data_IF_678864754543
#
_entry.id   IF_678864754543
#
_cell.length_a   1.000
_cell.length_b   1.000
_cell.length_c   1.000
_cell.angle_alpha   90.00
_cell.angle_beta   90.00
_cell.angle_gamma   90.00
#
_symmetry.space_group_name_H-M   'P 1'
#
loop_
_entity.id
_entity.type
_entity.pdbx_description
1 polymer ?
2 polymer ?
3 polymer ?
4 water ?
#
# COMPACT_ATOMS: atom_id res chain seq x y z
N UNK A 7 10.43 22.26 7.56
CA UNK A 7 11.66 21.90 6.78
C UNK A 7 11.68 20.41 6.41
N UNK A 8 12.15 20.14 5.20
CA UNK A 8 12.22 18.76 4.67
C UNK A 8 13.49 18.01 5.12
N UNK A 9 14.30 18.68 5.94
CA UNK A 9 15.53 18.09 6.47
C UNK A 9 15.26 17.14 7.64
N UNK A 10 14.05 17.20 8.19
CA UNK A 10 13.64 16.36 9.32
C UNK A 10 13.32 14.93 8.93
N UNK A 11 12.98 14.11 9.92
CA UNK A 11 12.68 12.69 9.70
C UNK A 11 11.46 12.48 8.81
N UNK A 12 10.54 13.44 8.84
CA UNK A 12 9.27 13.39 8.09
C UNK A 12 9.39 13.91 6.64
N UNK A 13 10.56 14.44 6.29
CA UNK A 13 10.86 14.85 4.90
C UNK A 13 9.82 15.78 4.32
N UNK A 14 9.27 15.42 3.17
CA UNK A 14 8.25 16.23 2.48
C UNK A 14 6.80 16.01 2.95
N UNK A 15 6.60 15.22 4.00
CA UNK A 15 5.27 14.99 4.57
C UNK A 15 4.89 16.13 5.51
N UNK A 16 3.76 16.80 5.22
CA UNK A 16 3.28 17.88 6.10
C UNK A 16 2.92 17.36 7.48
N UNK A 17 3.36 18.08 8.50
CA UNK A 17 3.19 17.64 9.88
C UNK A 17 1.80 17.93 10.40
N UNK A 18 1.31 17.04 11.26
CA UNK A 18 0.10 17.29 12.01
C UNK A 18 0.49 18.01 13.30
N UNK A 19 0.03 19.26 13.44
CA UNK A 19 0.30 20.03 14.65
C UNK A 19 -0.52 19.49 15.82
N UNK A 20 -0.17 19.89 17.04
CA UNK A 20 -0.93 19.49 18.23
C UNK A 20 -2.35 20.04 18.19
N UNK A 21 -2.52 21.21 17.58
CA UNK A 21 -3.82 21.84 17.38
C UNK A 21 -4.69 21.03 16.43
N UNK A 22 -4.09 20.54 15.35
CA UNK A 22 -4.75 19.67 14.38
C UNK A 22 -5.13 18.33 15.02
N UNK A 23 -4.20 17.77 15.79
CA UNK A 23 -4.35 16.44 16.39
C UNK A 23 -5.48 16.36 17.40
N UNK A 24 -5.61 17.40 18.23
CA UNK A 24 -6.66 17.46 19.25
C UNK A 24 -8.03 17.73 18.65
N UNK A 25 -8.05 18.47 17.53
CA UNK A 25 -9.27 18.72 16.78
C UNK A 25 -9.79 17.43 16.12
N UNK A 26 -8.84 16.62 15.62
CA UNK A 26 -9.15 15.30 15.04
C UNK A 26 -9.76 14.36 16.09
N UNK A 27 -9.22 14.40 17.30
CA UNK A 27 -9.75 13.63 18.43
C UNK A 27 -11.08 14.17 18.98
N UNK A 28 -11.49 15.33 18.49
CA UNK A 28 -12.79 15.92 18.85
C UNK A 28 -13.86 15.61 17.80
N UNK A 29 -13.49 15.74 16.52
CA UNK A 29 -14.38 15.43 15.41
C UNK A 29 -14.83 13.97 15.43
N UNK A 30 -13.92 13.09 15.82
CA UNK A 30 -14.21 11.66 15.98
C UNK A 30 -13.70 11.18 17.34
N UNK A 31 -14.63 10.71 18.17
CA UNK A 31 -14.33 10.36 19.56
C UNK A 31 -13.55 9.03 19.68
N UNK A 32 -14.28 7.93 19.82
CA UNK A 32 -13.69 6.61 20.03
C UNK A 32 -13.68 5.81 18.74
N UNK A 33 -13.46 6.48 17.61
CA UNK A 33 -13.46 5.81 16.32
C UNK A 33 -12.18 6.06 15.52
N UNK A 34 -11.06 6.22 16.25
CA UNK A 34 -9.74 6.37 15.64
C UNK A 34 -8.83 5.25 16.16
N UNK A 35 -8.00 4.69 15.29
CA UNK A 35 -7.02 3.68 15.71
C UNK A 35 -6.01 4.31 16.66
N UNK A 36 -5.75 3.65 17.81
CA UNK A 36 -4.77 4.22 18.74
C UNK A 36 -3.35 4.17 18.19
N UNK A 37 -2.58 5.23 18.42
CA UNK A 37 -1.17 5.21 18.05
C UNK A 37 -0.29 5.00 19.30
N UNK A 38 0.74 4.20 19.15
CA UNK A 38 1.63 3.90 20.25
C UNK A 38 2.60 5.03 20.47
N UNK A 39 3.15 5.09 21.69
CA UNK A 39 4.14 6.10 22.07
C UNK A 39 5.30 6.09 21.07
N UNK A 40 5.62 7.27 20.55
CA UNK A 40 6.69 7.43 19.56
C UNK A 40 8.04 6.94 20.08
N UNK A 41 8.25 7.05 21.39
CA UNK A 41 9.53 6.71 22.01
C UNK A 41 9.83 5.21 22.02
N UNK A 42 8.77 4.40 22.06
CA UNK A 42 8.95 2.96 22.24
C UNK A 42 8.45 2.09 21.08
N UNK A 43 7.69 2.67 20.16
CA UNK A 43 7.07 1.88 19.09
C UNK A 43 8.07 1.41 18.03
N UNK A 44 7.75 0.28 17.40
CA UNK A 44 8.63 -0.34 16.40
C UNK A 44 7.81 -0.67 15.15
N UNK A 45 7.46 0.38 14.39
CA UNK A 45 6.64 0.21 13.19
C UNK A 45 7.45 -0.39 12.05
N UNK A 46 6.89 -1.40 11.39
CA UNK A 46 7.51 -2.04 10.23
C UNK A 46 6.69 -1.88 8.97
N UNK A 47 7.39 -1.79 7.84
CA UNK A 47 6.74 -1.85 6.53
C UNK A 47 7.55 -2.71 5.57
N UNK A 48 6.88 -3.26 4.57
CA UNK A 48 7.53 -4.12 3.59
C UNK A 48 7.22 -3.65 2.17
N UNK A 49 8.26 -3.58 1.34
CA UNK A 49 8.08 -3.25 -0.08
C UNK A 49 8.67 -4.41 -0.87
N UNK A 50 7.83 -5.03 -1.69
CA UNK A 50 8.31 -6.04 -2.64
C UNK A 50 8.13 -5.46 -4.03
N UNK A 51 9.24 -5.30 -4.75
CA UNK A 51 9.20 -4.76 -6.10
C UNK A 51 9.90 -5.70 -7.06
N UNK A 52 9.18 -6.12 -8.09
CA UNK A 52 9.76 -6.92 -9.16
C UNK A 52 10.00 -6.01 -10.37
N UNK A 53 11.27 -5.83 -10.73
CA UNK A 53 11.64 -4.97 -11.87
C UNK A 53 12.24 -5.79 -13.02
N UNK A 54 13.07 -6.77 -12.67
CA UNK A 54 13.74 -7.61 -13.66
C UNK A 54 13.12 -9.00 -13.70
N UNK A 55 12.64 -9.38 -14.88
CA UNK A 55 11.93 -10.65 -15.08
C UNK A 55 12.62 -11.53 -16.12
N UNK A 56 12.37 -12.84 -16.02
CA UNK A 56 12.87 -13.81 -17.00
C UNK A 56 12.25 -13.61 -18.38
N UNK A 57 10.92 -13.53 -18.44
CA UNK A 57 10.21 -13.57 -19.71
C UNK A 57 9.51 -12.29 -20.13
N UNK A 58 9.19 -11.43 -19.16
CA UNK A 58 8.43 -10.22 -19.44
C UNK A 58 9.29 -8.94 -19.34
N UNK A 59 8.91 -7.88 -20.07
CA UNK A 59 9.69 -6.64 -20.17
C UNK A 59 10.13 -6.07 -18.83
N UNK A 60 11.34 -5.52 -18.78
CA UNK A 60 11.87 -4.87 -17.59
C UNK A 60 11.00 -3.67 -17.22
N UNK A 61 10.77 -3.50 -15.91
CA UNK A 61 9.93 -2.40 -15.43
C UNK A 61 10.74 -1.12 -15.18
N UNK A 62 11.17 -0.49 -16.26
CA UNK A 62 11.93 0.75 -16.21
C UNK A 62 11.17 1.82 -15.42
N UNK A 63 11.87 2.44 -14.48
CA UNK A 63 11.26 3.44 -13.61
C UNK A 63 10.90 2.92 -12.23
N UNK A 64 11.00 1.60 -12.04
CA UNK A 64 10.64 0.95 -10.76
C UNK A 64 11.50 1.44 -9.60
N UNK A 65 12.74 1.83 -9.89
CA UNK A 65 13.64 2.36 -8.87
C UNK A 65 13.13 3.70 -8.32
N UNK A 66 12.47 4.48 -9.18
CA UNK A 66 11.85 5.74 -8.75
C UNK A 66 10.73 5.46 -7.74
N UNK A 67 9.92 4.44 -8.03
CA UNK A 67 8.85 3.98 -7.15
C UNK A 67 9.38 3.48 -5.79
N UNK A 68 10.45 2.69 -5.83
CA UNK A 68 11.09 2.15 -4.61
C UNK A 68 11.62 3.29 -3.74
N UNK A 69 12.38 4.19 -4.35
CA UNK A 69 12.88 5.37 -3.64
C UNK A 69 11.76 6.17 -3.00
N UNK A 70 10.76 6.54 -3.80
CA UNK A 70 9.63 7.33 -3.30
C UNK A 70 8.85 6.69 -2.17
N UNK A 71 8.50 5.41 -2.32
CA UNK A 71 7.72 4.71 -1.30
C UNK A 71 8.51 4.43 -0.03
N UNK A 72 9.79 4.09 -0.20
CA UNK A 72 10.66 3.82 0.95
C UNK A 72 10.79 5.07 1.82
N UNK A 73 11.10 6.20 1.18
CA UNK A 73 11.26 7.47 1.90
C UNK A 73 9.95 7.93 2.52
N UNK A 74 8.84 7.76 1.80
CA UNK A 74 7.53 8.12 2.37
C UNK A 74 7.21 7.32 3.63
N UNK A 75 7.37 6.00 3.56
CA UNK A 75 7.05 5.15 4.70
C UNK A 75 7.97 5.46 5.90
N UNK A 76 9.24 5.75 5.63
CA UNK A 76 10.14 6.20 6.71
C UNK A 76 9.68 7.51 7.32
N UNK A 77 9.25 8.44 6.46
CA UNK A 77 8.70 9.73 6.91
C UNK A 77 7.51 9.53 7.83
N UNK A 78 6.72 8.49 7.58
CA UNK A 78 5.54 8.20 8.38
C UNK A 78 5.84 7.38 9.64
N UNK A 79 7.12 7.06 9.84
CA UNK A 79 7.56 6.38 11.06
C UNK A 79 7.85 4.89 10.94
N UNK A 80 7.86 4.37 9.72
CA UNK A 80 8.04 2.92 9.49
C UNK A 80 9.48 2.54 9.13
N UNK A 81 9.95 1.44 9.71
CA UNK A 81 11.20 0.83 9.30
C UNK A 81 10.91 -0.11 8.14
N UNK A 82 11.53 0.18 7.00
CA UNK A 82 11.14 -0.42 5.73
C UNK A 82 12.11 -1.47 5.24
N UNK A 83 11.60 -2.68 5.02
CA UNK A 83 12.37 -3.74 4.36
C UNK A 83 12.03 -3.72 2.88
N UNK A 84 13.05 -3.71 2.03
CA UNK A 84 12.83 -3.71 0.59
C UNK A 84 13.35 -5.02 0.01
N UNK A 85 12.47 -5.74 -0.68
CA UNK A 85 12.84 -7.00 -1.30
C UNK A 85 12.58 -6.88 -2.80
N UNK A 86 13.51 -7.36 -3.62
CA UNK A 86 13.44 -7.17 -5.07
C UNK A 86 13.50 -8.48 -5.84
N UNK A 87 12.74 -8.55 -6.93
CA UNK A 87 12.83 -9.64 -7.92
C UNK A 87 12.62 -11.04 -7.36
N UNK A 88 11.40 -11.29 -6.91
CA UNK A 88 11.04 -12.50 -6.21
C UNK A 88 10.02 -13.29 -7.01
N UNK A 89 10.12 -14.62 -6.94
CA UNK A 89 9.08 -15.50 -7.44
C UNK A 89 7.89 -15.41 -6.50
N UNK A 90 6.71 -15.84 -6.95
CA UNK A 90 5.54 -15.90 -6.07
C UNK A 90 5.82 -16.71 -4.81
N UNK A 91 6.56 -17.80 -4.98
CA UNK A 91 7.03 -18.62 -3.86
C UNK A 91 7.89 -17.82 -2.87
N UNK A 92 8.83 -17.05 -3.39
CA UNK A 92 9.72 -16.20 -2.58
C UNK A 92 8.93 -15.10 -1.86
N UNK A 93 7.96 -14.52 -2.56
CA UNK A 93 7.07 -13.51 -1.99
C UNK A 93 6.31 -14.08 -0.79
N UNK A 94 5.77 -15.28 -0.96
CA UNK A 94 5.06 -15.98 0.13
C UNK A 94 5.99 -16.20 1.34
N UNK A 95 7.20 -16.68 1.09
CA UNK A 95 8.20 -16.86 2.16
C UNK A 95 8.53 -15.55 2.87
N UNK A 96 8.70 -14.49 2.10
CA UNK A 96 9.04 -13.18 2.65
C UNK A 96 7.89 -12.61 3.48
N UNK A 97 6.67 -12.81 3.00
CA UNK A 97 5.48 -12.35 3.71
C UNK A 97 5.30 -13.10 5.04
N UNK A 98 5.56 -14.41 5.03
CA UNK A 98 5.50 -15.21 6.26
C UNK A 98 6.55 -14.77 7.27
N UNK A 99 7.77 -14.50 6.78
CA UNK A 99 8.83 -13.98 7.63
C UNK A 99 8.43 -12.63 8.21
N UNK A 100 7.82 -11.79 7.38
CA UNK A 100 7.38 -10.46 7.82
C UNK A 100 6.34 -10.57 8.91
N UNK A 101 5.39 -11.49 8.72
CA UNK A 101 4.33 -11.73 9.71
C UNK A 101 4.88 -12.21 11.06
N UNK A 102 6.04 -12.84 11.04
CA UNK A 102 6.67 -13.39 12.25
C UNK A 102 7.63 -12.43 12.98
N UNK A 103 7.78 -11.21 12.47
CA UNK A 103 8.70 -10.24 13.06
C UNK A 103 8.20 -9.81 14.44
N UNK A 104 9.08 -9.89 15.45
CA UNK A 104 8.68 -9.54 16.83
C UNK A 104 8.33 -8.06 17.01
N UNK A 105 8.83 -7.21 16.12
CA UNK A 105 8.55 -5.76 16.18
C UNK A 105 7.06 -5.41 16.08
N UNK A 106 6.28 -6.25 15.40
CA UNK A 106 4.83 -6.01 15.25
C UNK A 106 4.10 -5.94 16.58
N UNK A 107 4.57 -6.70 17.58
CA UNK A 107 3.98 -6.67 18.93
C UNK A 107 4.03 -5.29 19.59
N UNK A 108 5.09 -4.54 19.30
CA UNK A 108 5.24 -3.17 19.80
C UNK A 108 5.05 -2.16 18.68
N UNK A 109 4.17 -2.51 17.73
CA UNK A 109 3.79 -1.59 16.66
C UNK A 109 2.28 -1.40 16.71
N UNK A 110 1.79 -0.35 16.06
CA UNK A 110 0.35 -0.02 16.05
C UNK A 110 -0.28 -0.20 14.66
N UNK A 111 0.52 -0.62 13.68
CA UNK A 111 0.07 -0.65 12.28
C UNK A 111 1.15 -1.19 11.35
N UNK A 112 0.78 -1.49 10.11
CA UNK A 112 1.78 -1.85 9.10
C UNK A 112 1.33 -1.43 7.69
N UNK A 113 2.31 -1.28 6.80
CA UNK A 113 2.11 -1.05 5.37
C UNK A 113 2.85 -2.14 4.60
N UNK A 114 2.18 -2.71 3.60
CA UNK A 114 2.80 -3.65 2.67
C UNK A 114 2.60 -3.10 1.29
N UNK A 115 3.66 -3.04 0.50
CA UNK A 115 3.58 -2.46 -0.84
C UNK A 115 4.13 -3.45 -1.87
N UNK A 116 3.33 -3.74 -2.89
CA UNK A 116 3.72 -4.71 -3.93
C UNK A 116 3.73 -3.98 -5.27
N UNK A 117 4.80 -4.15 -6.03
CA UNK A 117 4.93 -3.46 -7.30
C UNK A 117 5.49 -4.42 -8.32
N UNK A 118 4.71 -4.68 -9.37
CA UNK A 118 5.11 -5.69 -10.38
C UNK A 118 4.23 -5.59 -11.62
N UNK A 119 4.53 -6.43 -12.61
CA UNK A 119 3.58 -6.76 -13.66
C UNK A 119 2.42 -7.53 -13.01
N UNK A 120 1.23 -7.40 -13.57
CA UNK A 120 0.09 -8.14 -13.05
C UNK A 120 -0.88 -8.55 -14.12
N UNK A 121 -1.70 -9.54 -13.79
CA UNK A 121 -2.80 -9.99 -14.64
C UNK A 121 -4.08 -10.00 -13.81
N UNK A 122 -5.21 -10.38 -14.41
CA UNK A 122 -6.49 -10.40 -13.68
C UNK A 122 -6.39 -11.22 -12.39
N UNK A 123 -5.72 -12.36 -12.47
CA UNK A 123 -5.56 -13.31 -11.36
C UNK A 123 -4.75 -12.76 -10.18
N UNK A 124 -3.73 -11.95 -10.47
CA UNK A 124 -2.90 -11.38 -9.41
C UNK A 124 -1.58 -10.79 -9.87
N UNK A 125 -0.59 -10.86 -8.98
CA UNK A 125 0.69 -10.19 -9.11
C UNK A 125 1.74 -11.18 -9.64
N UNK A 126 2.53 -10.73 -10.62
CA UNK A 126 3.53 -11.60 -11.27
C UNK A 126 4.84 -11.71 -10.48
N UNK A 127 5.29 -12.95 -10.30
CA UNK A 127 6.65 -13.24 -9.83
C UNK A 127 7.66 -13.10 -10.96
N UNK A 128 8.94 -13.08 -10.61
CA UNK A 128 10.01 -12.83 -11.59
C UNK A 128 10.03 -13.84 -12.75
N UNK A 129 9.58 -15.05 -12.47
CA UNK A 129 9.63 -16.15 -13.45
C UNK A 129 8.38 -16.28 -14.31
N UNK A 130 7.39 -15.41 -14.09
CA UNK A 130 6.09 -15.54 -14.74
C UNK A 130 6.19 -15.56 -16.27
N UNK A 131 5.44 -16.48 -16.86
CA UNK A 131 5.18 -16.49 -18.30
C UNK A 131 3.77 -17.01 -18.50
N UNK A 132 3.22 -16.79 -19.70
CA UNK A 132 1.90 -17.28 -20.05
C UNK A 132 1.84 -18.81 -20.02
N UNK A 133 2.94 -19.46 -20.41
CA UNK A 133 3.04 -20.93 -20.41
C UNK A 133 3.15 -21.51 -18.99
N UNK A 134 3.94 -20.87 -18.14
CA UNK A 134 4.13 -21.30 -16.76
C UNK A 134 3.90 -20.10 -15.83
N UNK A 135 2.66 -19.92 -15.35
CA UNK A 135 2.33 -18.75 -14.52
C UNK A 135 3.05 -18.78 -13.16
N UNK A 136 3.44 -17.59 -12.69
CA UNK A 136 4.08 -17.42 -11.40
C UNK A 136 3.36 -16.25 -10.73
N UNK A 137 2.23 -16.55 -10.09
CA UNK A 137 1.29 -15.53 -9.61
C UNK A 137 1.07 -15.59 -8.11
N UNK A 138 1.14 -14.43 -7.47
CA UNK A 138 0.69 -14.26 -6.08
C UNK A 138 -0.67 -13.58 -6.06
N UNK A 139 -1.64 -14.26 -5.47
CA UNK A 139 -3.00 -13.73 -5.37
C UNK A 139 -3.13 -12.79 -4.19
N UNK A 140 -3.92 -11.72 -4.36
CA UNK A 140 -4.24 -10.81 -3.27
C UNK A 140 -4.81 -11.57 -2.07
N UNK A 141 -5.60 -12.60 -2.33
CA UNK A 141 -6.17 -13.42 -1.28
C UNK A 141 -5.11 -14.05 -0.35
N UNK A 142 -3.97 -14.44 -0.94
CA UNK A 142 -2.88 -15.03 -0.15
C UNK A 142 -2.23 -14.00 0.76
N UNK A 143 -2.15 -12.76 0.27
CA UNK A 143 -1.58 -11.67 1.04
C UNK A 143 -2.39 -11.44 2.31
N UNK A 144 -3.70 -11.28 2.16
CA UNK A 144 -4.61 -11.13 3.31
C UNK A 144 -4.50 -12.30 4.28
N UNK A 145 -4.52 -13.53 3.77
CA UNK A 145 -4.42 -14.71 4.63
C UNK A 145 -3.16 -14.73 5.50
N UNK A 146 -2.03 -14.33 4.92
CA UNK A 146 -0.74 -14.36 5.64
C UNK A 146 -0.65 -13.30 6.75
N UNK A 147 -1.43 -12.23 6.62
CA UNK A 147 -1.41 -11.11 7.56
C UNK A 147 -2.61 -11.07 8.52
N UNK A 148 -3.50 -12.05 8.42
CA UNK A 148 -4.71 -12.04 9.25
C UNK A 148 -4.44 -12.45 10.71
N UNK A 149 -5.49 -12.52 11.53
CA UNK A 149 -5.29 -12.77 12.97
C UNK A 149 -4.79 -14.19 13.30
N UNK A 150 -5.12 -15.16 12.44
CA UNK A 150 -4.65 -16.53 12.58
C UNK A 150 -3.15 -16.62 12.31
N UNK A 151 -2.72 -16.03 11.21
CA UNK A 151 -1.34 -16.17 10.75
C UNK A 151 -0.42 -15.06 11.22
N UNK A 152 -1.00 -13.95 11.66
CA UNK A 152 -0.25 -12.83 12.21
C UNK A 152 -0.96 -12.21 13.44
N UNK A 153 -1.00 -12.96 14.56
CA UNK A 153 -1.67 -12.50 15.77
C UNK A 153 -1.12 -11.18 16.33
N UNK A 154 0.14 -10.88 16.06
CA UNK A 154 0.78 -9.66 16.56
C UNK A 154 0.18 -8.40 15.97
N UNK A 155 -0.54 -8.53 14.86
CA UNK A 155 -1.19 -7.38 14.23
C UNK A 155 -2.70 -7.36 14.43
N UNK A 156 -3.19 -8.18 15.36
CA UNK A 156 -4.59 -8.13 15.78
C UNK A 156 -4.97 -6.70 16.20
N UNK A 157 -6.10 -6.23 15.67
CA UNK A 157 -6.67 -4.90 15.97
C UNK A 157 -5.89 -3.70 15.43
N UNK A 158 -4.90 -3.96 14.57
CA UNK A 158 -4.03 -2.91 14.06
C UNK A 158 -4.21 -2.77 12.55
N UNK A 159 -4.30 -1.53 12.05
CA UNK A 159 -4.52 -1.35 10.61
C UNK A 159 -3.39 -1.94 9.78
N UNK A 160 -3.77 -2.69 8.74
CA UNK A 160 -2.83 -3.29 7.80
C UNK A 160 -3.18 -2.79 6.40
N UNK A 161 -2.33 -1.91 5.89
CA UNK A 161 -2.57 -1.22 4.63
C UNK A 161 -1.75 -1.89 3.53
N UNK A 162 -2.44 -2.38 2.52
CA UNK A 162 -1.82 -3.08 1.40
C UNK A 162 -1.96 -2.22 0.15
N UNK A 163 -0.82 -1.88 -0.45
CA UNK A 163 -0.77 -1.07 -1.67
C UNK A 163 -0.26 -1.92 -2.81
N UNK A 164 -1.01 -1.97 -3.93
CA UNK A 164 -0.58 -2.78 -5.07
C UNK A 164 -0.54 -2.00 -6.38
N UNK A 165 0.68 -1.84 -6.91
CA UNK A 165 0.90 -1.30 -8.24
C UNK A 165 1.11 -2.48 -9.19
N UNK A 166 0.10 -2.72 -10.03
CA UNK A 166 0.13 -3.79 -11.03
C UNK A 166 -1.06 -3.67 -11.96
N UNK A 167 -0.90 -4.09 -13.21
CA UNK A 167 -2.04 -4.25 -14.11
C UNK A 167 -2.98 -5.30 -13.53
N UNK A 168 -4.26 -5.20 -13.87
CA UNK A 168 -5.24 -6.19 -13.45
C UNK A 168 -5.93 -6.82 -14.66
N UNK A 169 -5.23 -6.76 -15.79
CA UNK A 169 -5.78 -7.18 -17.07
C UNK A 169 -5.21 -6.35 -18.19
N UNK A 170 -5.69 -6.62 -19.40
CA UNK A 170 -5.15 -6.04 -20.63
C UNK A 170 -5.92 -4.81 -21.12
N UNK A 171 -7.09 -4.56 -20.53
CA UNK A 171 -8.01 -3.55 -21.07
C UNK A 171 -7.61 -2.11 -20.69
N UNK A 172 -7.82 -1.16 -21.62
CA UNK A 172 -7.51 0.27 -21.39
C UNK A 172 -8.40 0.93 -20.32
N UNK A 173 -9.50 0.29 -19.96
CA UNK A 173 -10.34 0.76 -18.85
C UNK A 173 -11.24 1.94 -19.16
N UNK A 174 -11.53 2.15 -20.45
CA UNK A 174 -12.31 3.30 -20.90
C UNK A 174 -13.46 2.94 -21.85
N UNK A 175 -14.46 3.82 -21.87
CA UNK A 175 -15.57 3.78 -22.84
C UNK A 175 -15.76 5.19 -23.42
N UNK A 176 -16.31 5.29 -24.62
CA UNK A 176 -16.61 6.58 -25.22
C UNK A 176 -18.03 7.04 -24.91
N UNK A 177 -18.20 8.35 -24.78
CA UNK A 177 -19.54 8.95 -24.72
C UNK A 177 -19.60 10.24 -25.53
N UNK A 178 -20.80 10.55 -26.03
CA UNK A 178 -21.00 11.72 -26.89
C UNK A 178 -20.98 13.01 -26.06
N UNK A 179 -20.11 13.93 -26.46
CA UNK A 179 -19.94 15.20 -25.77
C UNK A 179 -20.54 16.34 -26.60
N UNK B 2 -7.97 -17.68 30.45
CA UNK B 2 -9.24 -17.69 29.65
C UNK B 2 -8.96 -17.32 28.20
N UNK B 3 -9.70 -17.96 27.29
CA UNK B 3 -9.59 -17.66 25.86
C UNK B 3 -10.78 -16.83 25.41
N UNK B 4 -10.57 -16.04 24.35
CA UNK B 4 -11.61 -15.19 23.81
C UNK B 4 -11.56 -15.22 22.29
N UNK B 5 -12.71 -15.04 21.65
CA UNK B 5 -12.80 -15.03 20.18
C UNK B 5 -12.44 -13.68 19.58
N UNK B 6 -11.71 -13.72 18.46
CA UNK B 6 -11.42 -12.53 17.67
C UNK B 6 -11.75 -12.82 16.22
N UNK B 7 -12.18 -11.79 15.48
CA UNK B 7 -12.40 -11.94 14.06
C UNK B 7 -11.10 -12.36 13.38
N UNK B 8 -11.20 -13.32 12.46
CA UNK B 8 -10.02 -13.80 11.73
C UNK B 8 -9.43 -12.72 10.80
N UNK B 9 -10.32 -11.94 10.17
CA UNK B 9 -9.90 -10.91 9.24
C UNK B 9 -10.55 -9.59 9.62
N UNK B 10 -9.72 -8.63 10.00
CA UNK B 10 -10.22 -7.31 10.42
C UNK B 10 -9.08 -6.31 10.32
N UNK B 11 -9.46 -5.03 10.20
CA UNK B 11 -8.53 -3.90 10.14
C UNK B 11 -7.59 -3.90 8.93
N UNK B 12 -8.07 -4.43 7.80
CA UNK B 12 -7.35 -4.35 6.55
C UNK B 12 -7.91 -3.25 5.64
N UNK B 13 -7.05 -2.71 4.79
CA UNK B 13 -7.46 -1.96 3.61
C UNK B 13 -6.47 -2.21 2.48
N UNK B 14 -6.96 -2.57 1.30
CA UNK B 14 -6.09 -2.66 0.14
C UNK B 14 -6.42 -1.54 -0.85
N UNK B 15 -5.39 -1.05 -1.55
CA UNK B 15 -5.57 0.03 -2.53
C UNK B 15 -4.80 -0.38 -3.78
N UNK B 16 -5.53 -0.70 -4.85
CA UNK B 16 -4.94 -1.16 -6.14
C UNK B 16 -4.90 -0.05 -7.17
N UNK B 17 -3.95 -0.16 -8.10
CA UNK B 17 -3.66 0.91 -9.05
C UNK B 17 -4.71 1.11 -10.15
N UNK B 18 -5.56 0.10 -10.35
CA UNK B 18 -6.62 0.19 -11.35
C UNK B 18 -7.80 -0.70 -10.94
N UNK B 19 -8.87 -0.63 -11.72
CA UNK B 19 -10.04 -1.49 -11.54
C UNK B 19 -9.79 -2.86 -12.18
N UNK B 20 -10.53 -3.91 -11.72
CA UNK B 20 -10.38 -5.24 -12.32
C UNK B 20 -10.50 -5.25 -13.85
N UNK B 21 -9.64 -6.04 -14.49
CA UNK B 21 -9.57 -6.18 -15.97
C UNK B 21 -8.70 -5.15 -16.67
N UNK B 22 -8.30 -4.10 -15.95
CA UNK B 22 -7.74 -2.91 -16.57
C UNK B 22 -6.28 -2.63 -16.24
N UNK B 23 -5.61 -1.95 -17.15
CA UNK B 23 -4.19 -1.65 -17.02
C UNK B 23 -3.91 -0.53 -16.01
N UNK B 24 -2.67 -0.51 -15.56
CA UNK B 24 -2.11 0.59 -14.77
C UNK B 24 -0.84 1.05 -15.49
N UNK B 25 -0.54 2.34 -15.38
CA UNK B 25 0.53 2.95 -16.18
C UNK B 25 1.80 3.23 -15.39
N UNK B 26 2.93 3.04 -16.06
CA UNK B 26 4.24 3.34 -15.49
C UNK B 26 5.08 4.12 -16.49
N UNK B 27 5.49 5.31 -16.11
CA UNK B 27 6.40 6.14 -16.91
C UNK B 27 7.85 5.69 -16.68
N UNK B 28 8.60 5.42 -17.77
CA UNK B 28 9.97 4.90 -17.68
C UNK B 28 10.95 5.74 -16.85
N UNK B 29 10.70 7.04 -16.72
CA UNK B 29 11.61 7.90 -15.94
C UNK B 29 10.94 8.52 -14.72
N UNK B 30 9.63 8.74 -14.80
CA UNK B 30 8.89 9.34 -13.70
C UNK B 30 8.33 8.31 -12.71
N UNK B 31 8.35 7.03 -13.08
CA UNK B 31 7.82 5.95 -12.23
C UNK B 31 6.34 5.67 -12.46
N UNK B 32 5.76 4.79 -11.64
CA UNK B 32 4.34 4.45 -11.77
C UNK B 32 3.43 5.61 -11.37
N UNK B 33 2.43 5.90 -12.20
CA UNK B 33 1.58 7.07 -11.99
C UNK B 33 0.81 6.98 -10.66
N UNK B 34 0.30 5.79 -10.35
CA UNK B 34 -0.43 5.55 -9.09
C UNK B 34 0.49 5.81 -7.89
N UNK B 35 1.71 5.29 -7.97
CA UNK B 35 2.65 5.41 -6.84
C UNK B 35 3.00 6.88 -6.59
N UNK B 36 3.33 7.60 -7.66
CA UNK B 36 3.65 9.03 -7.57
C UNK B 36 2.49 9.83 -6.99
N UNK B 37 1.28 9.58 -7.50
CA UNK B 37 0.08 10.26 -7.05
C UNK B 37 -0.22 9.94 -5.58
N UNK B 38 -0.03 8.68 -5.19
CA UNK B 38 -0.24 8.26 -3.82
C UNK B 38 0.71 9.02 -2.87
N UNK B 39 1.99 9.08 -3.23
CA UNK B 39 2.99 9.78 -2.41
C UNK B 39 2.61 11.26 -2.23
N UNK B 40 2.26 11.92 -3.34
CA UNK B 40 1.89 13.33 -3.31
C UNK B 40 0.72 13.57 -2.37
N UNK B 41 -0.32 12.74 -2.46
CA UNK B 41 -1.49 12.87 -1.61
C UNK B 41 -1.21 12.54 -0.12
N UNK B 42 -0.38 11.54 0.12
CA UNK B 42 0.02 11.17 1.47
C UNK B 42 0.79 12.35 2.09
N UNK B 43 1.73 12.92 1.34
CA UNK B 43 2.51 14.06 1.81
C UNK B 43 1.62 15.25 2.18
N UNK B 44 0.67 15.55 1.31
CA UNK B 44 -0.25 16.68 1.49
C UNK B 44 -1.29 16.46 2.58
N UNK B 45 -1.83 15.23 2.65
CA UNK B 45 -3.04 14.97 3.44
C UNK B 45 -2.93 14.08 4.68
N UNK B 46 -1.79 13.41 4.87
CA UNK B 46 -1.63 12.57 6.06
C UNK B 46 -1.91 13.35 7.35
N UNK B 47 -1.58 14.64 7.34
CA UNK B 47 -1.75 15.51 8.50
C UNK B 47 -3.20 15.77 8.88
N UNK B 48 -4.12 15.68 7.91
CA UNK B 48 -5.51 16.11 8.12
C UNK B 48 -6.58 15.07 7.84
N UNK B 49 -6.24 14.07 7.03
CA UNK B 49 -7.22 13.08 6.57
C UNK B 49 -6.83 11.67 6.96
N UNK B 50 -7.82 10.84 7.26
CA UNK B 50 -7.59 9.41 7.49
C UNK B 50 -7.25 8.70 6.18
N UNK B 51 -6.68 7.48 6.27
CA UNK B 51 -6.19 6.83 5.05
C UNK B 51 -7.29 6.56 4.01
N UNK B 52 -8.49 6.18 4.47
CA UNK B 52 -9.61 5.94 3.54
C UNK B 52 -9.93 7.18 2.72
N UNK B 53 -9.97 8.33 3.40
CA UNK B 53 -10.20 9.64 2.76
C UNK B 53 -9.09 10.04 1.80
N UNK B 54 -7.84 9.78 2.17
CA UNK B 54 -6.71 10.04 1.27
C UNK B 54 -6.83 9.19 0.00
N UNK B 55 -7.21 7.93 0.14
CA UNK B 55 -7.32 7.04 -1.01
C UNK B 55 -8.44 7.54 -1.93
N UNK B 56 -9.54 8.00 -1.33
CA UNK B 56 -10.62 8.62 -2.11
C UNK B 56 -10.11 9.81 -2.94
N UNK B 57 -9.32 10.69 -2.31
CA UNK B 57 -8.74 11.84 -3.01
C UNK B 57 -7.84 11.43 -4.17
N UNK B 58 -7.03 10.38 -3.98
CA UNK B 58 -6.21 9.84 -5.05
C UNK B 58 -7.12 9.39 -6.21
N UNK B 59 -8.18 8.66 -5.90
CA UNK B 59 -9.13 8.24 -6.93
C UNK B 59 -9.70 9.44 -7.68
N UNK B 60 -10.11 10.47 -6.93
CA UNK B 60 -10.64 11.69 -7.55
C UNK B 60 -9.67 12.33 -8.54
N UNK B 61 -8.38 12.37 -8.20
CA UNK B 61 -7.34 12.93 -9.08
C UNK B 61 -7.20 12.22 -10.44
N UNK B 62 -7.70 10.98 -10.53
CA UNK B 62 -7.64 10.21 -11.76
C UNK B 62 -8.90 10.34 -12.62
N UNK B 63 -9.86 11.11 -12.14
CA UNK B 63 -11.22 11.07 -12.68
C UNK B 63 -11.42 11.42 -14.14
N UNK B 64 -10.62 12.34 -14.68
CA UNK B 64 -10.75 12.77 -16.08
C UNK B 64 -9.73 12.03 -16.94
N UNK B 65 -10.15 10.95 -17.63
CA UNK B 65 -9.16 10.08 -18.29
C UNK B 65 -8.54 10.70 -19.53
N UNK B 66 -7.24 10.46 -19.71
CA UNK B 66 -6.55 10.83 -20.93
C UNK B 66 -6.28 9.56 -21.74
N UNK B 67 -5.24 9.59 -22.57
CA UNK B 67 -4.85 8.44 -23.39
C UNK B 67 -4.29 7.29 -22.58
N UNK B 68 -3.91 7.58 -21.34
CA UNK B 68 -3.44 6.57 -20.41
C UNK B 68 -4.26 6.63 -19.13
N UNK B 69 -5.43 5.99 -19.17
CA UNK B 69 -6.41 6.09 -18.09
C UNK B 69 -6.28 4.94 -17.09
N UNK B 70 -6.60 5.23 -15.83
CA UNK B 70 -6.72 4.21 -14.79
C UNK B 70 -7.51 4.76 -13.62
N UNK B 71 -8.18 3.86 -12.91
CA UNK B 71 -8.98 4.23 -11.76
C UNK B 71 -8.62 3.33 -10.60
N UNK B 72 -7.78 3.83 -9.67
CA UNK B 72 -7.44 3.06 -8.48
C UNK B 72 -8.67 2.66 -7.68
N UNK B 73 -8.60 1.50 -7.05
CA UNK B 73 -9.74 0.90 -6.36
C UNK B 73 -9.34 0.47 -4.96
N UNK B 74 -10.15 0.83 -3.98
CA UNK B 74 -9.99 0.31 -2.61
C UNK B 74 -10.72 -1.02 -2.50
N UNK B 75 -10.07 -2.02 -1.89
CA UNK B 75 -10.58 -3.37 -1.87
C UNK B 75 -10.56 -3.99 -0.48
N UNK B 76 -11.52 -4.90 -0.23
CA UNK B 76 -11.51 -5.79 0.94
C UNK B 76 -11.27 -5.03 2.26
N UNK B 77 -12.11 -4.03 2.49
CA UNK B 77 -11.92 -3.11 3.61
C UNK B 77 -12.62 -3.59 4.87
N UNK B 78 -11.83 -3.84 5.92
CA UNK B 78 -12.39 -4.15 7.22
C UNK B 78 -11.87 -3.22 8.33
N UNK B 79 -11.47 -2.00 7.96
CA UNK B 79 -11.15 -0.98 8.97
C UNK B 79 -12.43 -0.66 9.73
N UNK B 80 -12.39 -0.77 11.06
CA UNK B 80 -13.55 -0.48 11.91
C UNK B 80 -13.46 0.93 12.51
N UNK B 81 -12.29 1.53 12.38
CA UNK B 81 -12.02 2.88 12.86
C UNK B 81 -11.33 3.70 11.78
N UNK B 82 -11.23 5.02 12.00
CA UNK B 82 -10.43 5.88 11.13
C UNK B 82 -8.93 5.70 11.40
N UNK B 83 -8.14 5.55 10.34
CA UNK B 83 -6.70 5.43 10.49
C UNK B 83 -6.01 6.75 10.14
N UNK B 84 -5.74 7.56 11.17
CA UNK B 84 -4.94 8.77 11.01
C UNK B 84 -3.47 8.47 11.32
N UNK B 85 -2.58 8.94 10.44
CA UNK B 85 -1.15 8.72 10.58
C UNK B 85 -0.49 9.65 11.60
N UNK B 86 -1.17 10.76 11.91
CA UNK B 86 -0.64 11.78 12.81
C UNK B 86 0.85 12.04 12.58
N UNK B 87 1.24 12.45 11.35
CA UNK B 87 2.67 12.63 11.05
C UNK B 87 3.32 13.66 11.98
N UNK B 88 4.48 13.31 12.51
CA UNK B 88 5.15 14.13 13.52
C UNK B 88 4.89 13.63 14.93
N UNK B 89 3.98 12.67 15.05
CA UNK B 89 3.66 12.07 16.34
C UNK B 89 3.78 10.55 16.30
N UNK C 2 4.12 3.25 -20.09
CA UNK C 2 3.92 1.88 -20.51
C UNK C 2 2.96 1.21 -19.57
N UNK C 3 2.17 0.23 -20.04
CA UNK C 3 1.33 -0.55 -19.16
C UNK C 3 2.12 -1.51 -18.30
N UNK C 4 1.74 -1.63 -17.02
CA UNK C 4 2.29 -2.65 -16.12
C UNK C 4 1.74 -4.07 -16.42
#
# INVERSE_FOLDING_TARGET
>A
MNPAMPTSSGSEGNVKLCSLEEAQRIWKQKSAEIYPIMDKSSRTRLALIICNEEFDSIPRRTGAEVDITGMTMLLQNLGYSVDVKKNLTASDMTTELEAFAHRPEHKTSDSTFLVFMSHGIREGICGKKHSEQVPDILQLNAIFNMLNTKNCPSLKDKPKVIIIQACRGDSPGVVWFKD
>B
MAIRKAHIEKDFIAFCSSTPDNVSWRHPTMGSVFIGRLIEHMQEYACSCDVEEIFRKVRFSFEQPDGRAQMPTTERVTLTRCFYLFPGH
>C
XVADX
#
